data_IF_239201630230
#
_entry.id   IF_239201630230
#
_cell.length_a   1.000
_cell.length_b   1.000
_cell.length_c   1.000
_cell.angle_alpha   90.00
_cell.angle_beta   90.00
_cell.angle_gamma   90.00
#
_symmetry.space_group_name_H-M   'P 1'
#
loop_
_entity.id
_entity.type
_entity.pdbx_description
1 polymer ?
#
# COMPACT_ATOMS: atom_id res chain seq x y z
N UNK A 1 -23.82 -2.93 -1.91
CA UNK A 1 -23.01 -3.04 -0.68
C UNK A 1 -23.12 -4.33 0.14
N UNK A 2 -21.69 -5.00 -0.09
CA UNK A 2 -21.68 -6.72 0.41
C UNK A 2 -21.24 -6.14 2.23
N UNK A 3 -21.49 -6.65 2.73
CA UNK A 3 -21.73 -6.97 4.59
C UNK A 3 -21.23 -8.41 4.42
N UNK A 4 -19.75 -8.13 4.44
CA UNK A 4 -18.73 -9.25 4.97
C UNK A 4 -19.24 -9.83 6.17
N UNK A 5 -19.79 -10.75 5.83
CA UNK A 5 -20.13 -11.97 7.16
C UNK A 5 -19.07 -12.95 7.49
N UNK A 6 -18.54 -12.63 8.75
CA UNK A 6 -18.05 -13.40 9.33
C UNK A 6 -18.58 -14.97 9.90
N UNK A 7 -17.90 -15.95 9.85
CA UNK A 7 -18.65 -17.47 9.97
C UNK A 7 -17.61 -18.11 11.13
N UNK A 8 -17.59 -18.28 11.88
CA UNK A 8 -17.12 -19.45 12.71
C UNK A 8 -17.56 -20.78 12.67
N UNK A 9 -16.56 -21.75 12.64
CA UNK A 9 -16.69 -22.85 12.63
C UNK A 9 -16.97 -23.88 13.52
N UNK A 10 -17.11 -23.39 15.00
CA UNK A 10 -17.53 -24.13 16.05
C UNK A 10 -18.02 -23.25 17.02
N UNK A 11 -18.78 -23.40 18.03
CA UNK A 11 -19.19 -22.51 19.25
C UNK A 11 -18.24 -21.54 20.04
N UNK A 12 -18.23 -20.78 20.06
CA UNK A 12 -17.31 -19.71 20.90
C UNK A 12 -18.04 -19.33 22.04
N UNK A 13 -17.52 -19.47 23.29
CA UNK A 13 -17.67 -18.56 24.67
C UNK A 13 -18.07 -20.59 26.07
N UNK A 14 -18.70 -20.07 26.60
CA UNK A 14 -19.06 -20.58 28.05
C UNK A 14 -20.80 -20.77 28.21
N UNK A 15 -20.90 -21.26 27.71
CA UNK A 15 -22.58 -21.80 27.77
C UNK A 15 -23.21 -22.18 29.08
N UNK A 16 -23.54 -20.81 29.98
CA UNK A 16 -24.66 -20.56 30.89
C UNK A 16 -23.16 -20.03 32.15
N UNK A 17 -22.28 -20.28 32.02
CA UNK A 17 -21.31 -20.23 32.99
C UNK A 17 -21.26 -21.32 33.04
N UNK A 18 -20.77 -22.36 32.54
CA UNK A 18 -21.08 -24.23 32.88
C UNK A 18 -20.26 -24.77 32.00
N UNK A 19 -20.88 -24.41 30.83
CA UNK A 19 -20.02 -25.26 29.79
C UNK A 19 -18.80 -24.85 28.54
N UNK A 20 -17.95 -25.11 29.05
CA UNK A 20 -16.69 -24.74 27.83
C UNK A 20 -17.30 -24.97 26.34
N UNK A 21 -17.47 -24.05 25.53
CA UNK A 21 -18.08 -24.48 24.04
C UNK A 21 -16.29 -25.10 23.02
N UNK A 22 -16.07 -25.44 22.22
CA UNK A 22 -14.98 -25.89 21.94
C UNK A 22 -14.18 -24.42 21.02
N UNK A 23 -14.30 -23.48 21.44
CA UNK A 23 -13.30 -22.12 21.39
C UNK A 23 -12.23 -22.60 20.44
N UNK A 24 -12.30 -22.63 19.52
CA UNK A 24 -11.26 -22.91 18.35
C UNK A 24 -10.51 -21.49 17.71
N UNK A 25 -9.10 -21.59 18.47
CA UNK A 25 -8.42 -20.19 18.14
C UNK A 25 -8.58 -19.55 17.10
N UNK A 26 -9.39 -20.27 16.26
CA UNK A 26 -9.29 -19.46 14.76
C UNK A 26 -10.99 -18.63 15.22
N UNK A 27 -12.04 -19.23 15.72
CA UNK A 27 -13.16 -18.52 15.82
C UNK A 27 -13.21 -17.51 17.38
N UNK A 28 -12.12 -18.04 17.86
CA UNK A 28 -11.95 -16.50 19.29
C UNK A 28 -11.29 -15.54 18.06
N UNK A 29 -10.27 -15.54 17.29
CA UNK A 29 -10.07 -14.59 16.99
C UNK A 29 -10.96 -13.55 15.90
N UNK A 30 -11.84 -14.80 15.10
CA UNK A 30 -12.96 -14.02 14.20
C UNK A 30 -14.52 -13.35 15.49
N UNK A 31 -14.21 -13.84 16.77
CA UNK A 31 -15.06 -13.29 17.30
C UNK A 31 -14.73 -12.21 18.49
N UNK A 32 -13.21 -11.98 18.59
CA UNK A 32 -13.06 -10.42 18.87
C UNK A 32 -12.82 -9.38 18.07
N UNK A 33 -12.12 -9.47 16.64
CA UNK A 33 -12.08 -8.79 16.00
C UNK A 33 -13.93 -8.35 15.28
N UNK A 34 -14.73 -9.18 15.84
CA UNK A 34 -16.11 -8.89 15.36
C UNK A 34 -16.56 -7.96 16.42
N UNK A 35 -16.45 -7.84 17.90
CA UNK A 35 -16.09 -7.14 18.88
C UNK A 35 -15.69 -5.89 18.17
N UNK A 36 -14.54 -5.67 18.43
CA UNK A 36 -13.80 -4.74 18.04
C UNK A 36 -14.41 -3.31 16.78
N UNK A 37 -15.30 -4.23 16.18
CA UNK A 37 -15.97 -3.65 14.98
C UNK A 37 -17.58 -2.88 15.22
N UNK A 38 -17.97 -3.30 16.90
CA UNK A 38 -19.29 -3.05 17.41
C UNK A 38 -19.15 -2.39 18.19
N UNK A 39 -19.87 -0.80 18.16
CA UNK A 39 -19.88 0.01 19.31
C UNK A 39 -19.95 -0.15 20.22
N UNK A 40 -19.27 0.31 21.84
CA UNK A 40 -19.71 -0.04 23.26
C UNK A 40 -21.09 0.16 23.25
N UNK A 41 -21.79 1.11 22.85
CA UNK A 41 -22.80 1.36 22.71
C UNK A 41 -23.97 -0.25 22.14
N UNK A 42 -24.02 -0.68 21.56
CA UNK A 42 -24.42 -1.70 20.75
C UNK A 42 -23.66 -3.54 21.61
N UNK A 43 -22.87 -2.99 22.64
CA UNK A 43 -22.74 -4.04 23.17
C UNK A 43 -20.80 -4.57 22.60
N UNK A 44 -20.35 -4.00 21.69
CA UNK A 44 -18.84 -4.30 21.35
C UNK A 44 -17.46 -3.45 22.39
N UNK A 45 -16.76 -3.33 21.34
CA UNK A 45 -15.63 -2.90 22.02
C UNK A 45 -14.82 -1.50 21.37
N UNK A 46 -15.59 -1.30 20.23
CA UNK A 46 -15.21 -0.31 18.94
C UNK A 46 -14.15 0.85 19.25
N UNK A 47 -14.48 1.19 20.55
CA UNK A 47 -14.14 3.04 20.99
C UNK A 47 -13.34 2.48 21.83
N UNK A 48 -13.07 1.31 22.85
CA UNK A 48 -12.20 1.09 23.75
C UNK A 48 -10.99 0.43 23.16
N UNK A 49 -10.79 -0.56 21.67
CA UNK A 49 -9.93 -0.78 21.22
C UNK A 49 -9.01 -2.50 21.51
N UNK A 50 -9.26 -3.72 21.46
CA UNK A 50 -8.39 -4.37 21.34
C UNK A 50 -7.70 -5.02 22.10
N UNK A 51 -7.35 -4.58 23.47
CA UNK A 51 -6.60 -5.38 24.68
C UNK A 51 -7.47 -6.37 25.07
N UNK A 52 -7.31 -7.39 24.00
CA UNK A 52 -7.99 -8.61 24.84
C UNK A 52 -6.58 -9.49 25.52
N UNK A 53 -6.87 -10.21 26.48
CA UNK A 53 -6.39 -11.20 27.43
C UNK A 53 -5.13 -12.17 26.09
N UNK A 54 -3.76 -12.10 26.23
CA UNK A 54 -2.99 -13.40 25.54
C UNK A 54 -3.03 -14.65 25.79
N UNK A 55 -3.31 -14.77 27.60
CA UNK A 55 -3.71 -16.25 28.04
C UNK A 55 -4.98 -16.77 27.41
N UNK A 56 -5.09 -18.18 27.00
CA UNK A 56 -6.45 -18.74 26.42
C UNK A 56 -7.29 -18.78 27.31
N UNK A 57 -7.47 -19.54 28.59
CA UNK A 57 -8.72 -19.34 29.25
C UNK A 57 -8.98 -18.18 29.54
N UNK A 58 -8.26 -17.04 29.83
CA UNK A 58 -8.32 -15.54 30.08
C UNK A 58 -9.38 -15.12 28.95
N UNK A 59 -8.64 -15.31 27.70
CA UNK A 59 -9.41 -14.90 26.47
C UNK A 59 -10.87 -15.78 26.44
N UNK A 60 -11.12 -16.71 26.90
CA UNK A 60 -12.10 -17.41 26.76
C UNK A 60 -13.00 -16.87 27.59
N UNK A 61 -12.53 -16.36 28.65
CA UNK A 61 -13.66 -15.54 30.06
C UNK A 61 -14.26 -14.27 29.43
N UNK A 62 -13.06 -13.58 29.00
CA UNK A 62 -12.81 -12.21 28.54
C UNK A 62 -14.49 -12.10 26.93
N UNK A 63 -14.24 -12.90 26.17
CA UNK A 63 -15.01 -13.19 25.62
C UNK A 63 -16.58 -13.80 25.72
N UNK A 64 -16.38 -14.23 26.83
CA UNK A 64 -17.59 -14.85 27.20
C UNK A 64 -18.18 -13.58 27.98
N UNK A 65 -17.59 -12.82 28.55
CA UNK A 65 -18.21 -11.80 29.56
C UNK A 65 -18.79 -11.03 28.34
N UNK A 66 -17.83 -10.54 27.26
CA UNK A 66 -18.45 -9.60 26.27
C UNK A 66 -19.27 -10.08 25.35
N UNK A 67 -19.63 -11.85 25.08
CA UNK A 67 -20.76 -11.90 24.19
C UNK A 67 -22.08 -11.81 25.49
N UNK A 68 -22.16 -12.06 27.08
CA UNK A 68 -23.13 -11.93 27.15
C UNK A 68 -23.58 -10.12 27.38
N UNK A 69 -22.44 -9.42 27.61
CA UNK A 69 -22.68 -7.72 27.57
C UNK A 69 -23.41 -7.61 25.96
N UNK A 70 -22.67 -7.93 25.12
CA UNK A 70 -24.00 -8.11 23.58
C UNK A 70 -25.07 -7.88 23.80
N UNK A 71 -25.43 -10.10 24.38
CA UNK A 71 -26.42 -10.44 24.38
C UNK A 71 -27.32 -9.71 25.13
N UNK A 72 -26.94 -9.18 26.37
CA UNK A 72 -28.01 -7.99 27.32
C UNK A 72 -28.07 -6.91 26.27
N UNK A 73 -27.29 -6.11 26.11
CA UNK A 73 -27.66 -5.08 25.15
C UNK A 73 -28.82 -4.90 24.16
N UNK A 74 -28.63 -5.78 23.02
CA UNK A 74 -29.36 -6.05 22.22
C UNK A 74 -30.67 -7.08 22.49
N UNK A 75 -30.73 -7.31 23.88
CA UNK A 75 -32.06 -7.61 24.42
C UNK A 75 -32.49 -9.17 23.61
N UNK A 76 -31.43 -9.90 23.49
CA UNK A 76 -31.70 -11.60 22.76
C UNK A 76 -32.49 -12.11 23.82
N UNK A 77 -33.16 -13.41 22.90
CA UNK A 77 -34.48 -13.81 23.89
C UNK A 77 -33.37 -15.11 24.92
N UNK A 78 -32.04 -15.13 24.50
CA UNK A 78 -31.36 -15.83 24.64
C UNK A 78 -29.80 -14.95 25.24
N UNK A 79 -29.50 -14.97 26.54
CA UNK A 79 -28.50 -14.53 27.07
C UNK A 79 -27.42 -15.63 28.28
N UNK A 80 -26.46 -16.61 27.11
CA UNK A 80 -25.97 -17.83 27.65
C UNK A 80 -24.42 -17.38 27.19
N UNK A 81 -23.82 -16.56 26.95
CA UNK A 81 -22.20 -16.00 27.07
C UNK A 81 -21.91 -17.22 25.86
N UNK A 82 -22.90 -17.06 24.73
CA UNK A 82 -21.64 -18.15 23.63
C UNK A 82 -22.87 -17.84 22.01
N UNK A 83 -21.91 -17.90 21.66
CA UNK A 83 -21.96 -17.80 19.95
C UNK A 83 -22.52 -19.23 19.10
N UNK A 84 -23.21 -19.31 18.56
CA UNK A 84 -23.37 -20.65 17.43
C UNK A 84 -23.31 -19.96 16.19
N UNK A 85 -22.59 -21.42 15.24
CA UNK A 85 -21.99 -20.54 13.49
C UNK A 85 -23.74 -20.22 13.40
N UNK A 86 -24.45 -20.88 13.33
CA UNK A 86 -26.00 -20.53 12.73
C UNK A 86 -27.08 -19.83 13.62
N UNK A 87 -26.09 -19.20 14.59
CA UNK A 87 -26.77 -18.39 15.70
C UNK A 87 -27.73 -16.90 15.50
N UNK A 88 -28.85 -16.54 16.23
CA UNK A 88 -29.36 -15.49 15.94
C UNK A 88 -28.34 -14.14 16.74
N UNK A 89 -27.65 -14.71 17.37
CA UNK A 89 -26.60 -13.30 18.30
C UNK A 89 -25.67 -13.35 17.22
N UNK A 90 -24.79 -14.27 16.47
CA UNK A 90 -24.00 -14.29 15.28
C UNK A 90 -24.31 -13.12 14.29
N UNK A 91 -25.76 -14.02 13.99
CA UNK A 91 -26.47 -12.73 12.99
C UNK A 91 -26.50 -11.77 13.02
N UNK A 92 -26.85 -11.19 14.29
CA UNK A 92 -26.79 -9.94 15.17
C UNK A 92 -25.39 -9.23 14.83
N UNK A 93 -24.49 -9.82 15.28
CA UNK A 93 -23.16 -9.49 15.56
C UNK A 93 -22.57 -9.09 14.07
N UNK A 94 -23.04 -9.74 13.24
CA UNK A 94 -22.80 -9.49 12.08
C UNK A 94 -23.63 -8.64 11.10
N UNK A 95 -24.74 -8.06 11.87
CA UNK A 95 -25.63 -6.79 11.48
C UNK A 95 -24.67 -5.26 11.79
N UNK A 96 -24.75 -5.63 13.06
CA UNK A 96 -24.63 -4.12 14.11
C UNK A 96 -22.68 -4.00 14.05
N UNK A 97 -22.33 -5.08 13.73
CA UNK A 97 -20.70 -4.66 13.19
C UNK A 97 -21.09 -3.34 11.91
N UNK A 98 -20.86 -2.54 12.46
CA UNK A 98 -20.75 -1.29 11.96
C UNK A 98 -19.26 -1.86 10.18
N UNK A 99 -19.60 -0.96 9.32
CA UNK A 99 -18.64 -0.51 8.81
C UNK A 99 -17.53 0.15 9.85
N UNK A 100 -16.37 -0.15 8.96
CA UNK A 100 -15.47 -0.37 9.88
C UNK A 100 -15.00 0.93 11.20
N UNK A 101 -14.74 1.08 12.33
CA UNK A 101 -15.36 2.82 13.13
C UNK A 101 -14.47 3.80 12.59
N UNK A 102 -15.83 4.72 12.79
CA UNK A 102 -15.41 5.98 11.83
C UNK A 102 -13.63 6.17 12.17
N UNK A 103 -12.72 6.42 11.39
CA UNK A 103 -11.79 6.22 11.02
C UNK A 103 -10.83 5.38 11.00
N UNK A 104 -11.11 3.97 10.92
CA UNK A 104 -10.33 2.62 10.45
C UNK A 104 -10.41 2.71 9.60
N UNK A 105 -8.90 2.22 8.74
CA UNK A 105 -9.11 1.59 7.28
C UNK A 105 -9.68 0.66 6.77
N UNK A 106 -10.13 1.12 5.92
CA UNK A 106 -11.21 -0.31 4.99
C UNK A 106 -10.42 -0.29 3.64
N UNK A 107 -9.41 -1.04 2.91
CA UNK A 107 -9.11 -1.46 1.54
C UNK A 107 -10.34 -2.16 0.87
N UNK A 108 -10.11 -2.19 -0.75
CA UNK A 108 -10.90 -2.93 -1.29
C UNK A 108 -9.97 -2.96 -2.87
N UNK A 109 -10.27 -4.09 -3.48
CA UNK A 109 -9.41 -4.18 -4.99
C UNK A 109 -10.94 -4.06 -5.74
N UNK A 110 -10.65 -2.50 -7.04
CA UNK A 110 -11.81 -2.23 -7.62
C UNK A 110 -11.03 -2.72 -8.84
N UNK A 111 -11.92 -2.55 -9.82
CA UNK A 111 -11.76 -3.28 -11.12
C UNK A 111 -11.22 -2.43 -11.86
N UNK A 112 -9.92 -2.97 -13.01
CA UNK A 112 -8.77 -2.03 -13.38
C UNK A 112 -9.94 -0.91 -13.78
N UNK A 113 -9.35 0.35 -14.39
CA UNK A 113 -10.05 1.54 -14.52
C UNK A 113 -9.89 1.28 -15.98
N UNK A 114 -10.50 2.29 -16.80
CA UNK A 114 -10.94 2.70 -17.95
C UNK A 114 -10.47 1.28 -18.55
N UNK A 115 -10.61 0.32 -18.80
CA UNK A 115 -10.61 -1.06 -19.67
C UNK A 115 -9.13 -1.02 -19.89
N UNK A 116 -8.44 -0.79 -18.71
CA UNK A 116 -7.15 -1.06 -19.11
C UNK A 116 -6.62 -2.77 -18.14
N UNK A 117 -5.71 -3.48 -18.39
CA UNK A 117 -5.56 -4.97 -17.97
C UNK A 117 -4.67 -5.07 -16.41
N UNK A 118 -5.36 -5.87 -15.62
CA UNK A 118 -4.06 -5.90 -14.45
C UNK A 118 -3.03 -7.12 -14.99
N UNK A 119 -2.70 -7.62 -15.86
CA UNK A 119 -1.51 -8.05 -16.38
C UNK A 119 -1.11 -8.06 -17.74
N UNK A 120 0.08 -7.65 -17.23
CA UNK A 120 0.93 -7.35 -18.26
C UNK A 120 2.58 -7.89 -18.04
N UNK A 121 2.95 -9.00 -19.44
CA UNK A 121 4.19 -8.94 -19.64
C UNK A 121 4.70 -9.13 -20.91
N UNK A 122 5.17 -7.99 -20.65
CA UNK A 122 6.10 -6.97 -21.95
C UNK A 122 7.93 -6.62 -21.68
N UNK A 123 8.60 -6.79 -22.84
CA UNK A 123 10.11 -6.14 -22.55
C UNK A 123 9.62 -4.63 -21.92
N UNK A 124 10.89 -4.33 -21.28
CA UNK A 124 10.54 -3.02 -20.67
C UNK A 124 12.07 -2.72 -20.73
N UNK A 125 11.42 -1.43 -21.39
CA UNK A 125 12.91 -0.64 -21.74
C UNK A 125 13.51 0.15 -20.12
N UNK A 126 14.81 -0.72 -20.09
CA UNK A 126 15.52 -0.22 -18.82
C UNK A 126 16.70 0.51 -19.47
N UNK A 127 17.56 0.82 -18.60
CA UNK A 127 18.74 0.97 -18.71
C UNK A 127 19.81 -0.20 -18.44
N UNK A 128 20.94 -0.33 -18.92
CA UNK A 128 21.91 -0.97 -18.80
C UNK A 128 22.65 -0.42 -17.88
N UNK A 129 22.61 -1.47 -16.64
CA UNK A 129 23.25 -0.99 -15.05
C UNK A 129 24.31 -0.94 -14.94
N UNK A 130 25.29 -1.51 -16.28
CA UNK A 130 26.87 -1.79 -16.31
C UNK A 130 27.29 -0.48 -16.86
N UNK A 131 26.19 0.46 -17.49
CA UNK A 131 27.17 1.52 -18.14
C UNK A 131 26.72 2.81 -17.65
N UNK A 132 26.39 2.46 -16.00
CA UNK A 132 25.48 3.86 -14.85
C UNK A 132 26.80 4.45 -13.80
N UNK A 133 27.86 3.58 -14.22
CA UNK A 133 28.95 4.56 -13.80
C UNK A 133 29.47 5.95 -14.12
N UNK A 134 28.58 6.62 -14.85
CA UNK A 134 28.96 7.84 -15.47
C UNK A 134 30.06 7.59 -16.49
N UNK A 135 31.00 6.49 -17.15
CA UNK A 135 31.81 7.22 -17.63
C UNK A 135 31.37 6.77 -18.78
N UNK A 136 29.99 6.36 -19.55
CA UNK A 136 29.80 6.26 -20.88
C UNK A 136 28.07 6.55 -20.87
N UNK A 137 27.94 6.82 -22.17
CA UNK A 137 26.77 7.11 -22.66
C UNK A 137 25.82 5.90 -22.20
N UNK A 138 24.96 6.75 -21.72
CA UNK A 138 23.31 5.26 -21.31
C UNK A 138 22.91 5.00 -22.58
N UNK A 139 22.45 3.49 -22.00
CA UNK A 139 22.25 2.87 -23.33
C UNK A 139 20.56 1.99 -22.63
N UNK A 140 19.43 2.11 -23.64
CA UNK A 140 18.78 1.51 -23.69
C UNK A 140 18.91 -0.44 -23.10
N UNK A 141 18.33 -1.20 -22.59
CA UNK A 141 18.32 -2.72 -22.95
C UNK A 141 16.51 -3.10 -22.36
N UNK A 142 16.25 -4.01 -23.60
CA UNK A 142 14.77 -4.56 -22.95
C UNK A 142 15.07 -5.63 -21.88
N UNK A 143 14.16 -5.62 -21.04
CA UNK A 143 14.25 -6.80 -19.62
C UNK A 143 12.75 -7.32 -19.61
N UNK A 144 12.84 -8.46 -19.05
CA UNK A 144 11.79 -9.44 -19.75
C UNK A 144 11.17 -8.80 -17.65
N UNK A 145 9.75 -8.50 -17.67
CA UNK A 145 9.14 -8.73 -16.17
C UNK A 145 7.58 -9.30 -16.43
N UNK A 146 7.51 -10.06 -14.92
CA UNK A 146 6.11 -10.60 -14.81
C UNK A 146 5.76 -9.95 -13.48
N UNK A 147 4.66 -9.40 -13.51
CA UNK A 147 3.53 -8.77 -12.95
C UNK A 147 2.20 -8.59 -12.61
N UNK A 148 1.43 -8.70 -12.16
CA UNK A 148 -0.09 -8.32 -11.76
C UNK A 148 -0.29 -6.85 -11.10
N UNK A 149 -1.27 -6.13 -10.98
CA UNK A 149 -1.13 -4.51 -11.18
C UNK A 149 -2.72 -4.49 -10.53
N UNK A 150 -2.80 -4.24 -9.40
CA UNK A 150 -4.56 -3.78 -8.88
C UNK A 150 -4.55 -2.30 -8.46
N UNK A 151 -6.41 -1.91 -8.70
CA UNK A 151 -6.21 -0.81 -8.44
C UNK A 151 -6.95 -1.06 -7.10
N UNK A 152 -6.98 -0.08 -5.98
CA UNK A 152 -7.40 -0.39 -4.73
C UNK A 152 -8.29 0.72 -4.10
N UNK A 153 -9.44 0.95 -3.57
CA UNK A 153 -10.04 1.83 -3.12
C UNK A 153 -9.90 1.60 -1.57
N UNK A 154 -9.35 2.73 -0.90
CA UNK A 154 -9.51 3.01 0.62
C UNK A 154 -10.51 3.88 1.24
N UNK A 155 -11.24 3.33 2.12
CA UNK A 155 -11.81 4.48 2.94
C UNK A 155 -11.33 4.42 4.61
N UNK A 156 -11.50 5.64 5.33
CA UNK A 156 -10.57 6.04 6.67
C UNK A 156 -9.22 6.83 5.91
N UNK A 157 -8.96 6.78 5.04
CA UNK A 157 -8.17 8.03 4.34
C UNK A 157 -8.60 9.07 3.44
N UNK A 158 -8.05 10.17 3.72
CA UNK A 158 -8.02 11.39 2.47
C UNK A 158 -7.31 10.83 1.45
N UNK A 159 -6.51 10.14 1.11
CA UNK A 159 -6.45 9.20 0.31
C UNK A 159 -7.14 7.96 -0.58
N UNK A 160 -7.95 8.22 -1.52
CA UNK A 160 -8.38 7.11 -1.38
C UNK A 160 -8.58 6.09 -2.51
N UNK A 161 -7.01 6.14 -3.66
CA UNK A 161 -6.89 5.47 -4.26
C UNK A 161 -5.64 5.10 -4.49
N UNK A 162 -5.39 3.62 -5.02
CA UNK A 162 -3.72 3.62 -4.79
C UNK A 162 -3.91 2.03 -5.50
N UNK A 163 -2.57 2.55 -6.61
CA UNK A 163 -1.78 1.43 -7.38
C UNK A 163 -1.11 0.50 -6.64
N UNK A 164 -0.89 -0.91 -6.68
CA UNK A 164 -0.55 -1.75 -6.27
C UNK A 164 0.54 -2.85 -7.12
N UNK A 165 1.19 -2.80 -7.20
CA UNK A 165 2.38 -3.68 -8.59
C UNK A 165 3.20 -4.89 -7.46
N UNK A 166 2.64 -6.36 -7.71
CA UNK A 166 2.77 -7.15 -6.88
C UNK A 166 4.09 -8.07 -8.29
N UNK A 167 5.54 -8.18 -8.03
CA UNK A 167 5.94 -9.01 -8.95
C UNK A 167 5.41 -10.66 -8.57
N UNK A 168 5.64 -11.19 -9.74
CA UNK A 168 5.12 -13.09 -9.59
C UNK A 168 6.26 -13.49 -8.25
N UNK A 169 7.66 -13.21 -8.58
CA UNK A 169 8.53 -13.71 -7.62
C UNK A 169 7.88 -13.49 -5.82
N UNK A 170 6.96 -12.57 -5.85
CA UNK A 170 6.93 -11.45 -4.35
C UNK A 170 6.21 -12.93 -3.29
N UNK A 171 6.59 -13.07 -2.00
CA UNK A 171 6.81 -13.88 -1.06
C UNK A 171 5.72 -13.63 -0.29
N UNK A 172 4.91 -12.19 -0.48
CA UNK A 172 3.82 -11.96 0.69
C UNK A 172 4.48 -11.89 1.82
N UNK A 173 4.01 -12.25 2.84
CA UNK A 173 4.78 -11.83 4.07
C UNK A 173 6.30 -11.60 4.31
N UNK A 174 6.76 -10.46 4.79
CA UNK A 174 8.25 -10.56 4.62
C UNK A 174 9.07 -9.96 2.98
N UNK A 175 8.11 -9.36 1.96
CA UNK A 175 8.04 -8.31 1.36
C UNK A 175 8.17 -7.11 1.64
N UNK A 176 9.05 -6.19 1.35
CA UNK A 176 9.13 -4.61 1.28
C UNK A 176 8.35 -3.51 1.05
N UNK A 177 7.61 -2.71 1.52
CA UNK A 177 6.53 -1.88 0.86
C UNK A 177 7.40 -0.74 -0.08
N UNK A 178 7.17 -0.72 -1.12
CA UNK A 178 7.95 0.71 -2.22
C UNK A 178 6.47 1.46 -2.29
N UNK A 179 6.97 2.64 -1.79
CA UNK A 179 5.79 3.75 -1.85
C UNK A 179 6.48 4.70 -2.89
N UNK A 180 5.51 4.74 -4.04
CA UNK A 180 6.21 6.02 -5.06
C UNK A 180 5.06 6.97 -5.15
N UNK A 181 5.88 8.51 -5.51
CA UNK A 181 4.47 9.57 -5.43
C UNK A 181 4.68 10.37 -6.77
N UNK A 182 3.69 9.80 -7.65
CA UNK A 182 3.43 10.57 -8.89
C UNK A 182 3.85 11.81 -8.96
N UNK A 183 3.82 12.85 -10.05
CA UNK A 183 3.90 14.23 -9.31
C UNK A 183 2.61 14.63 -9.60
N UNK A 184 2.62 16.00 -9.47
CA UNK A 184 0.84 16.78 -8.99
C UNK A 184 -0.08 16.12 -10.33
N UNK A 185 -1.20 15.81 -9.89
CA UNK A 185 -2.38 15.33 -11.37
C UNK A 185 -2.73 16.34 -11.99
N UNK A 186 -2.90 17.42 -11.56
CA UNK A 186 -2.96 19.14 -12.81
C UNK A 186 -1.90 18.95 -13.86
N UNK A 187 -0.85 18.20 -13.81
CA UNK A 187 -0.03 18.23 -15.16
C UNK A 187 -0.02 17.22 -15.96
N UNK A 188 -0.81 16.60 -15.67
CA UNK A 188 -1.29 15.51 -16.51
C UNK A 188 -2.63 15.59 -16.48
N UNK A 189 -3.28 17.06 -16.75
CA UNK A 189 -5.10 17.13 -16.39
C UNK A 189 -5.76 16.43 -15.46
N UNK A 190 -5.37 15.45 -14.50
CA UNK A 190 -6.37 14.94 -13.77
C UNK A 190 -7.30 16.16 -12.97
N UNK A 191 -8.38 15.69 -12.69
CA UNK A 191 -8.85 17.07 -12.16
C UNK A 191 -9.69 16.32 -10.76
N UNK A 192 -9.85 17.09 -9.40
CA UNK A 192 -10.44 16.56 -8.46
C UNK A 192 -11.74 16.22 -8.49
N UNK A 193 -12.46 16.86 -9.56
CA UNK A 193 -13.97 16.75 -9.41
C UNK A 193 -14.17 15.21 -10.04
N UNK A 194 -13.53 14.38 -10.91
CA UNK A 194 -13.95 12.74 -11.25
C UNK A 194 -13.23 12.33 -10.07
N UNK A 195 -11.79 12.22 -9.02
CA UNK A 195 -11.40 11.32 -8.26
C UNK A 195 -12.10 10.34 -7.53
N UNK A 196 -13.29 10.67 -6.84
CA UNK A 196 -13.94 9.96 -5.92
C UNK A 196 -14.49 8.68 -7.29
N UNK A 197 -14.78 9.06 -8.09
CA UNK A 197 -15.01 7.87 -9.03
C UNK A 197 -14.03 6.99 -9.47
N UNK A 198 -12.54 7.71 -9.62
CA UNK A 198 -11.80 7.34 -10.25
C UNK A 198 -11.80 7.43 -11.87
N UNK A 199 -12.42 8.35 -12.36
CA UNK A 199 -13.21 7.99 -13.84
C UNK A 199 -12.53 9.37 -14.51
N UNK A 200 -11.44 8.88 -15.55
CA UNK A 200 -10.36 9.54 -16.67
C UNK A 200 -9.13 9.72 -15.76
N UNK A 201 -9.08 8.68 -14.92
CA UNK A 201 -7.67 8.61 -14.39
C UNK A 201 -6.66 7.15 -14.97
N UNK A 202 -7.94 6.54 -15.21
CA UNK A 202 -6.85 5.21 -15.33
C UNK A 202 -5.51 5.48 -16.72
N UNK A 203 -5.30 6.56 -16.97
CA UNK A 203 -4.46 6.58 -17.62
C UNK A 203 -3.06 6.83 -17.03
N UNK A 204 -3.25 7.16 -16.00
CA UNK A 204 -1.78 7.74 -14.41
C UNK A 204 -1.94 6.18 -14.15
N UNK A 205 -3.19 5.49 -13.52
CA UNK A 205 -2.86 4.26 -12.94
C UNK A 205 -1.74 3.91 -14.29
N UNK A 206 -2.21 3.20 -15.35
CA UNK A 206 -1.76 2.58 -16.08
C UNK A 206 -0.20 2.64 -16.28
N UNK A 207 -0.25 3.68 -16.89
CA UNK A 207 1.58 4.31 -16.89
C UNK A 207 2.14 4.17 -15.88
N UNK A 208 1.74 4.59 -14.75
CA UNK A 208 2.51 4.26 -13.43
C UNK A 208 2.94 2.93 -12.86
N UNK A 209 1.64 2.60 -12.90
CA UNK A 209 2.25 0.24 -12.31
C UNK A 209 2.50 -0.13 -13.55
N UNK A 210 2.56 -0.37 -14.90
CA UNK A 210 3.13 -0.90 -15.92
C UNK A 210 4.85 -0.14 -16.29
N UNK A 211 5.43 0.77 -15.25
CA UNK A 211 6.46 1.28 -15.92
C UNK A 211 6.92 1.40 -14.31
N UNK A 212 6.70 2.30 -13.27
CA UNK A 212 7.75 1.78 -12.19
C UNK A 212 7.10 0.35 -11.73
N UNK A 213 5.95 0.16 -11.68
CA UNK A 213 5.93 -1.85 -11.21
C UNK A 213 6.56 -2.56 -11.93
N UNK A 214 6.83 -2.51 -13.43
CA UNK A 214 7.89 -3.01 -14.12
C UNK A 214 9.33 -3.18 -14.12
N UNK A 215 9.86 -1.78 -13.58
CA UNK A 215 11.04 -1.86 -13.14
C UNK A 215 11.29 -2.39 -11.86
N UNK A 216 10.32 -2.82 -10.91
CA UNK A 216 10.52 -2.82 -9.65
C UNK A 216 10.56 -4.70 -9.57
N UNK A 217 9.42 -5.33 -10.43
CA UNK A 217 9.49 -6.65 -10.86
C UNK A 217 11.01 -7.05 -11.84
N UNK A 218 11.01 -5.82 -12.30
CA UNK A 218 12.46 -6.62 -13.10
C UNK A 218 13.76 -6.52 -12.40
N UNK A 219 13.76 -5.80 -11.42
CA UNK A 219 15.15 -5.85 -10.81
C UNK A 219 15.42 -7.38 -9.60
N UNK A 220 13.94 -8.06 -9.38
CA UNK A 220 14.23 -9.19 -9.03
C UNK A 220 13.72 -8.83 -7.20
N UNK A 221 13.92 -7.56 -6.64
CA UNK A 221 14.45 -7.54 -5.33
C UNK A 221 12.69 -7.74 -4.79
N UNK A 222 12.41 -8.11 -3.60
CA UNK A 222 11.25 -8.62 -2.93
C UNK A 222 10.08 -7.05 -2.50
N UNK A 223 10.04 -6.67 -3.51
CA UNK A 223 9.63 -5.34 -3.20
C UNK A 223 7.61 -5.50 -3.75
N UNK A 224 6.88 -4.50 -2.92
CA UNK A 224 5.55 -4.29 -3.13
C UNK A 224 5.32 -2.89 -3.69
N UNK A 225 5.09 -2.61 -4.75
CA UNK A 225 4.79 -1.09 -5.19
C UNK A 225 3.43 -0.65 -4.54
N UNK A 226 3.39 0.62 -4.13
CA UNK A 226 2.16 1.30 -3.90
C UNK A 226 2.13 2.80 -4.22
N UNK A 227 1.17 2.92 -5.17
CA UNK A 227 1.28 4.28 -5.73
C UNK A 227 -0.41 4.94 -5.56
N UNK A 228 0.10 5.90 -4.24
CA UNK A 228 -1.11 6.87 -3.94
C UNK A 228 -1.54 8.04 -4.86
N UNK A 229 -2.56 7.89 -5.50
CA UNK A 229 -2.82 8.46 -6.35
C UNK A 229 -3.88 9.82 -5.67
N UNK A 230 -3.34 10.76 -5.02
CA UNK A 230 -3.97 11.72 -4.49
C UNK A 230 -4.69 13.07 -5.36
N UNK A 231 -5.61 14.16 -4.70
CA UNK A 231 -6.27 14.98 -5.05
C UNK A 231 -5.11 16.48 -5.58
N UNK A 232 -5.30 17.13 -6.36
CA UNK A 232 -4.72 18.23 -6.60
C UNK A 232 -4.41 19.56 -5.30
N UNK A 233 -5.59 19.09 -4.64
CA UNK A 233 -5.84 19.86 -3.37
C UNK A 233 -4.67 19.06 -1.85
N UNK A 234 -4.65 17.81 -2.49
CA UNK A 234 -3.65 17.28 -1.31
C UNK A 234 -1.81 17.27 -1.73
N UNK A 235 -1.29 17.88 -2.77
CA UNK A 235 -0.73 17.55 -3.14
C UNK A 235 0.72 18.32 -2.18
N UNK A 236 0.32 19.22 -1.59
CA UNK A 236 1.14 19.96 -0.31
C UNK A 236 0.88 19.10 0.66
N UNK A 237 0.03 18.39 1.58
CA UNK A 237 -0.52 18.22 2.58
C UNK A 237 -0.83 16.72 2.96
N UNK A 238 -0.67 15.85 1.89
CA UNK A 238 -1.45 14.70 1.88
C UNK A 238 -2.56 14.35 3.18
N UNK A 239 -2.83 14.88 3.72
CA UNK A 239 -4.59 14.85 4.71
C UNK A 239 -4.16 14.14 5.96
N UNK A 240 -5.06 13.17 6.17
CA UNK A 240 -4.45 12.29 7.05
C UNK A 240 -4.00 11.07 6.95
N UNK A 241 -3.40 10.72 5.32
CA UNK A 241 -2.35 9.85 5.19
C UNK A 241 -1.54 10.00 5.86
N UNK A 242 -1.06 11.24 6.22
CA UNK A 242 0.42 11.71 6.99
C UNK A 242 0.14 11.01 8.69
N UNK A 243 -0.58 10.34 8.55
CA UNK A 243 -1.08 9.87 10.32
C UNK A 243 -1.23 8.65 10.61
N UNK A 244 -2.34 7.81 9.35
CA UNK A 244 -2.71 6.80 9.12
C UNK A 244 -2.43 5.71 8.35
N UNK A 245 -0.68 6.54 7.70
CA UNK A 245 -0.09 5.73 5.71
C UNK A 245 0.48 4.23 6.43
N UNK A 246 0.39 3.97 7.62
CA UNK A 246 1.36 2.46 7.65
C UNK A 246 -0.30 1.38 8.31
N UNK A 247 -1.08 1.69 8.63
CA UNK A 247 -2.38 0.96 8.67
C UNK A 247 -2.99 0.85 7.34
N UNK A 248 -2.82 2.13 6.14
CA UNK A 248 -3.60 2.41 4.64
C UNK A 248 -2.63 1.06 4.00
N UNK A 249 -1.18 1.50 4.07
CA UNK A 249 -0.41 0.66 3.25
C UNK A 249 -0.66 -1.19 3.53
N UNK A 250 -0.98 -0.87 4.51
CA UNK A 250 -0.65 -2.79 5.67
C UNK A 250 -2.06 -3.19 4.71
N UNK A 251 -3.20 -2.32 4.67
CA UNK A 251 -4.47 -2.64 4.56
C UNK A 251 -4.40 -3.33 2.94
N UNK A 252 -4.14 -2.04 2.20
CA UNK A 252 -4.02 -2.18 0.67
C UNK A 252 -3.16 -3.16 0.01
N UNK A 253 -2.15 -3.57 0.84
CA UNK A 253 -1.15 -4.28 0.27
C UNK A 253 -1.75 -5.92 0.49
N UNK A 254 -2.20 -5.96 1.75
CA UNK A 254 -3.63 -6.96 1.99
C UNK A 254 -4.64 -7.86 1.09
N UNK A 255 -5.07 -6.38 1.05
CA UNK A 255 -5.90 -6.55 0.22
C UNK A 255 -5.71 -7.14 -1.59
N UNK A 256 -4.41 -6.72 -2.15
CA UNK A 256 -4.03 -6.65 -3.01
C UNK A 256 -3.46 -7.71 -3.02
N UNK A 257 -2.64 -8.96 -2.19
CA UNK A 257 -2.42 -9.94 -1.89
C UNK A 257 -3.27 -10.97 -1.85
N UNK A 258 -3.96 -10.99 -1.41
CA UNK A 258 -5.91 -11.62 -1.10
C UNK A 258 -6.04 -11.82 -2.62
N UNK A 259 -6.39 -10.98 -3.36
CA UNK A 259 -7.17 -10.76 -4.62
C UNK A 259 -6.12 -11.25 -5.73
N UNK A 260 -4.72 -11.27 -5.53
CA UNK A 260 -3.98 -11.99 -6.10
C UNK A 260 -3.67 -13.40 -6.04
N UNK A 261 -3.36 -13.81 -4.98
CA UNK A 261 -3.16 -14.89 -4.19
C UNK A 261 -3.27 -15.09 -2.44
N UNK A 262 -4.87 -15.83 -2.58
CA UNK A 262 -4.82 -16.15 -1.14
C UNK A 262 -4.29 -16.53 0.02
N UNK A 263 -3.21 -17.67 -0.70
CA UNK A 263 -2.11 -18.00 0.19
C UNK A 263 -1.13 -17.71 0.93
N UNK A 264 -0.41 -16.38 -0.31
CA UNK A 264 0.83 -15.99 0.32
C UNK A 264 0.93 -14.92 1.54
N UNK A 265 -0.64 -15.20 2.25
CA UNK A 265 -0.91 -14.47 3.86
C UNK A 265 -1.23 -14.70 4.80
N UNK A 266 -1.27 -15.25 5.67
CA UNK A 266 -1.92 -15.92 6.74
C UNK A 266 -2.50 -15.08 7.85
N UNK A 267 -2.42 -13.60 7.87
CA UNK A 267 -2.93 -12.91 8.53
C UNK A 267 -2.76 -11.47 7.55
N UNK A 268 -3.16 -9.67 8.36
CA UNK A 268 -2.99 -8.90 7.43
C UNK A 268 -1.47 -8.74 7.21
N UNK A 269 -1.18 -8.16 5.76
CA UNK A 269 0.44 -7.60 5.59
C UNK A 269 0.67 -6.58 6.67
N UNK A 270 1.60 -6.84 7.68
CA UNK A 270 2.42 -5.81 8.54
C UNK A 270 4.18 -5.66 8.09
N UNK A 271 4.49 -4.91 7.85
CA UNK A 271 5.95 -4.25 7.69
C UNK A 271 6.75 -3.53 8.73
N UNK A 272 7.63 -3.02 9.03
CA UNK A 272 8.18 -2.18 9.68
C UNK A 272 9.36 -1.25 9.04
N UNK A 273 9.82 -1.60 7.71
CA UNK A 273 10.75 -0.87 6.86
C UNK A 273 9.95 -0.99 5.39
N UNK A 274 10.33 0.58 4.60
CA UNK A 274 9.67 0.75 3.13
C UNK A 274 11.19 1.32 2.24
N UNK A 275 10.81 1.14 1.14
CA UNK A 275 11.54 1.87 0.15
C UNK A 275 10.64 3.10 -0.08
N UNK A 276 10.74 4.20 -0.30
CA UNK A 276 10.23 5.88 -0.92
C UNK A 276 10.60 6.36 -1.87
N UNK A 277 9.79 6.32 -2.93
CA UNK A 277 10.58 7.63 -4.32
C UNK A 277 9.72 8.79 -4.95
N UNK A 278 10.26 9.17 -5.62
CA UNK A 278 9.05 10.08 -6.18
C UNK A 278 9.78 10.32 -7.88
N UNK A 279 8.75 11.06 -8.84
CA UNK A 279 8.96 11.66 -10.07
C UNK A 279 8.92 13.05 -10.14
N UNK A 280 9.38 13.69 -10.27
CA UNK A 280 8.82 15.21 -11.49
C UNK A 280 8.95 16.08 -9.43
N UNK A 281 7.57 16.40 -10.00
CA UNK A 281 7.39 18.08 -8.92
C UNK A 281 6.58 16.62 -7.33
N UNK A 282 6.53 15.51 -7.87
CA UNK A 282 5.93 14.38 -7.13
C UNK A 282 7.14 14.46 -5.95
N UNK A 283 8.43 15.15 -6.04
CA UNK A 283 9.33 14.92 -4.57
C UNK A 283 8.78 15.96 -3.45
N UNK A 284 7.60 16.92 -3.94
CA UNK A 284 7.12 17.56 -2.91
C UNK A 284 6.27 16.72 -1.68
N UNK A 285 5.27 16.10 -1.98
CA UNK A 285 4.24 14.82 -1.74
C UNK A 285 5.45 13.79 -0.88
N UNK A 286 6.42 13.46 -1.49
CA UNK A 286 7.51 12.56 -1.10
C UNK A 286 8.46 13.21 0.15
N UNK A 287 8.49 14.41 0.20
CA UNK A 287 9.48 15.43 0.92
C UNK A 287 8.37 15.30 2.28
N UNK A 288 7.44 15.72 2.02
CA UNK A 288 6.37 16.10 3.09
C UNK A 288 6.17 14.69 4.04
N UNK A 289 5.46 13.44 2.95
CA UNK A 289 5.95 12.28 3.63
C UNK A 289 6.88 12.01 4.50
N UNK A 290 8.02 11.96 4.05
CA UNK A 290 9.06 11.52 5.07
C UNK A 290 9.53 12.46 5.76
N UNK A 291 9.19 14.28 6.15
CA UNK A 291 9.23 15.48 7.07
C UNK A 291 8.34 14.90 8.10
N UNK A 292 7.07 14.68 7.53
CA UNK A 292 5.64 15.11 8.38
C UNK A 292 4.96 13.52 9.28
N UNK A 293 4.81 12.84 8.29
CA UNK A 293 4.01 11.40 8.50
C UNK A 293 4.32 10.95 9.79
N UNK A 294 4.29 10.21 10.62
CA UNK A 294 4.43 9.64 12.09
C UNK A 294 5.03 8.64 11.11
N UNK A 295 6.76 8.29 11.73
CA UNK A 295 7.85 7.86 11.78
C UNK A 295 8.10 7.65 10.70
N UNK A 296 7.72 7.89 9.42
CA UNK A 296 7.83 7.48 8.00
C UNK A 296 9.62 7.51 7.65
N UNK A 297 10.04 8.53 8.29
CA UNK A 297 11.63 8.52 7.85
C UNK A 297 12.25 7.83 8.56
N UNK A 298 11.95 7.28 9.99
CA UNK A 298 12.89 6.56 10.39
C UNK A 298 12.37 5.10 9.88
N UNK A 299 11.32 4.67 9.27
CA UNK A 299 11.17 3.56 8.43
C UNK A 299 11.78 3.08 7.09
N UNK A 300 11.84 4.73 6.60
CA UNK A 300 12.19 4.58 5.16
C UNK A 300 13.72 3.90 5.16
N UNK A 301 13.99 2.78 4.45
CA UNK A 301 15.23 2.62 4.24
C UNK A 301 16.44 3.34 2.75
N UNK A 302 15.36 3.53 2.05
CA UNK A 302 15.82 3.98 1.09
C UNK A 302 14.98 4.99 0.27
N UNK A 303 15.24 6.40 -0.26
CA UNK A 303 14.41 7.20 -0.31
C UNK A 303 14.85 7.38 -2.06
N UNK A 304 14.26 7.70 -3.18
CA UNK A 304 15.14 7.84 -4.63
C UNK A 304 14.20 8.98 -4.99
N UNK A 305 14.94 10.32 -5.01
CA UNK A 305 14.27 11.32 -5.53
C UNK A 305 14.54 11.07 -7.37
N UNK A 306 13.58 10.33 -8.26
CA UNK A 306 14.51 9.91 -9.72
C UNK A 306 14.39 11.53 -10.66
N UNK A 307 13.79 12.33 -10.04
CA UNK A 307 14.23 13.49 -11.25
C UNK A 307 14.73 14.55 -10.24
N UNK A 308 15.16 14.39 -9.33
CA UNK A 308 16.37 15.52 -8.19
C UNK A 308 16.07 16.74 -8.21
N UNK A 309 17.53 16.85 -9.13
CA UNK A 309 17.08 18.63 -9.23
C UNK A 309 16.75 18.88 -10.61
N UNK A 310 16.59 18.14 -11.28
CA UNK A 310 15.80 18.40 -12.42
C UNK A 310 14.34 18.90 -12.38
N UNK A 311 14.08 18.40 -11.45
CA UNK A 311 12.57 18.31 -11.01
C UNK A 311 12.93 19.58 -9.88
N UNK A 312 13.61 20.60 -9.85
CA UNK A 312 13.57 21.69 -8.79
C UNK A 312 13.78 21.04 -7.22
N UNK A 313 13.90 19.99 -7.18
CA UNK A 313 14.34 19.29 -5.82
C UNK A 313 15.57 19.63 -5.03
N UNK A 314 15.60 20.41 -4.21
CA UNK A 314 16.51 20.80 -3.09
C UNK A 314 16.59 19.88 -1.99
N UNK A 315 16.29 19.07 -1.70
CA UNK A 315 16.22 18.15 -1.11
C UNK A 315 17.20 16.54 -0.85
N UNK A 316 17.82 16.66 0.76
CA UNK A 316 18.96 15.55 0.86
C UNK A 316 18.60 15.06 1.74
N UNK A 317 17.66 13.73 1.61
CA UNK A 317 17.63 12.85 2.83
C UNK A 317 19.08 12.31 3.13
N UNK A 318 19.13 12.12 3.99
CA UNK A 318 20.62 11.01 4.74
C UNK A 318 20.76 9.62 3.94
N UNK A 319 19.06 8.86 3.87
CA UNK A 319 19.45 8.01 3.11
C UNK A 319 19.03 8.31 1.72
N UNK A 320 19.02 9.27 0.80
CA UNK A 320 18.80 9.49 -0.23
C UNK A 320 19.83 8.96 -1.48
N UNK A 321 19.47 8.45 -2.03
CA UNK A 321 20.67 8.27 -3.69
C UNK A 321 19.37 9.19 -4.68
N UNK A 322 20.32 10.81 -4.79
CA UNK A 322 20.20 11.49 -5.58
C UNK A 322 21.26 11.65 -6.65
N UNK A 323 19.86 11.94 -7.70
CA UNK A 323 19.96 11.72 -8.84
C UNK A 323 20.45 13.46 -9.79
N UNK A 324 21.84 13.55 -9.86
CA UNK A 324 22.44 15.35 -10.56
C UNK A 324 22.26 15.27 -11.88
N UNK A 325 21.35 15.59 -12.29
CA UNK A 325 21.65 16.07 -13.72
C UNK A 325 22.67 16.85 -13.90
N UNK A 326 24.35 16.72 -13.49
CA UNK A 326 25.17 17.12 -14.36
C UNK A 326 26.10 15.74 -14.60
N UNK A 327 27.14 16.10 -15.39
CA UNK A 327 28.23 15.37 -15.43
C UNK A 327 29.24 15.13 -14.48
N UNK A 328 29.63 14.22 -14.10
CA UNK A 328 30.67 14.12 -12.72
C UNK A 328 31.88 15.05 -12.90
N UNK A 329 32.17 15.33 -11.84
CA UNK A 329 33.18 15.89 -11.84
C UNK A 329 34.72 15.26 -11.51
N UNK A 330 34.52 13.79 -11.30
CA UNK A 330 35.80 13.44 -10.98
C UNK A 330 35.62 11.71 -11.33
N UNK A 331 36.43 10.63 -10.90
CA UNK A 331 36.65 9.51 -11.08
C UNK A 331 35.72 8.42 -10.32
N UNK A 332 34.63 8.81 -9.81
CA UNK A 332 34.06 7.89 -8.53
C UNK A 332 32.61 8.39 -9.11
N UNK A 333 31.51 7.33 -9.25
CA UNK A 333 30.17 7.78 -9.16
C UNK A 333 29.57 6.46 -8.78
N UNK A 334 28.99 6.69 -7.83
CA UNK A 334 28.24 7.61 -7.00
C UNK A 334 29.62 8.46 -6.10
N UNK A 335 29.51 9.75 -6.13
CA UNK A 335 29.81 10.35 -4.93
C UNK A 335 29.22 10.65 -3.98
N UNK A 336 30.35 10.38 -2.81
CA UNK A 336 29.76 10.05 -1.35
C UNK A 336 29.22 8.53 -1.34
N UNK A 337 28.82 7.60 -2.02
CA UNK A 337 28.36 6.82 -1.77
C UNK A 337 26.64 6.61 -2.36
N UNK A 338 25.76 7.57 -2.66
CA UNK A 338 24.95 8.33 -2.67
C UNK A 338 24.56 9.32 -3.60
N UNK A 339 25.58 10.06 -3.93
CA UNK A 339 25.03 11.41 -5.11
C UNK A 339 25.69 10.47 -6.53
N UNK A 340 24.56 10.79 -7.30
CA UNK A 340 24.74 10.18 -8.80
C UNK A 340 24.62 11.10 -9.87
N UNK A 341 25.86 10.98 -10.54
CA UNK A 341 26.12 12.38 -11.71
C UNK A 341 25.51 11.04 -13.42
N UNK A 342 24.53 11.56 -14.09
CA UNK A 342 23.44 11.08 -14.59
C UNK A 342 24.14 12.13 -15.81
N UNK A 343 24.80 12.62 -16.22
CA UNK A 343 25.66 13.42 -17.52
C UNK A 343 24.56 14.34 -18.46
N UNK A 344 23.34 14.21 -18.52
CA UNK A 344 22.00 14.80 -19.18
C UNK A 344 20.94 14.19 -18.65
N UNK A 345 19.87 15.04 -19.32
CA UNK A 345 18.84 15.16 -18.66
C UNK A 345 17.77 14.00 -19.31
N UNK A 346 17.35 13.08 -18.62
CA UNK A 346 17.04 11.75 -19.43
C UNK A 346 15.93 11.28 -20.19
N UNK A 347 14.77 12.70 -20.07
CA UNK A 347 14.29 13.24 -21.15
C UNK A 347 14.80 13.32 -22.66
N UNK A 348 15.85 14.14 -22.37
CA UNK A 348 15.92 14.79 -23.71
C UNK A 348 17.09 13.17 -24.80
N UNK A 349 17.64 12.36 -23.52
CA UNK A 349 18.26 11.35 -24.40
C UNK A 349 17.35 10.38 -24.74
N UNK A 350 16.28 9.96 -24.29
CA UNK A 350 15.45 8.89 -24.57
C UNK A 350 14.34 9.17 -25.28
N UNK A 351 13.76 10.53 -25.22
CA UNK A 351 12.37 11.11 -26.10
C UNK A 351 12.30 10.51 -27.52
N UNK A 352 13.23 10.57 -28.11
CA UNK A 352 13.29 10.12 -29.73
C UNK A 352 13.56 8.75 -29.91
N UNK A 353 13.30 7.49 -28.91
CA UNK A 353 13.07 6.20 -28.70
C UNK A 353 11.76 5.91 -28.43
N UNK A 354 10.77 6.95 -28.30
CA UNK A 354 9.33 6.63 -28.14
C UNK A 354 8.57 7.26 -29.43
N UNK A 355 7.34 6.66 -29.76
CA UNK A 355 6.57 7.57 -30.42
C UNK A 355 5.86 8.89 -30.10
N UNK A 356 5.85 10.04 -30.67
CA UNK A 356 5.52 11.45 -30.68
C UNK A 356 4.43 11.54 -29.40
N UNK A 357 4.34 12.65 -28.60
CA UNK A 357 3.12 13.06 -27.83
C UNK A 357 3.09 12.40 -26.46
N UNK A 358 4.98 11.74 -26.00
CA UNK A 358 4.70 11.60 -24.79
C UNK A 358 5.67 12.56 -23.69
N UNK A 359 4.39 13.46 -22.99
CA UNK A 359 4.44 14.56 -21.88
C UNK A 359 5.75 13.89 -20.98
N UNK A 360 5.81 14.90 -20.12
CA UNK A 360 6.73 14.47 -18.88
C UNK A 360 6.34 13.33 -17.80
N UNK A 361 5.14 13.16 -18.06
CA UNK A 361 5.00 12.00 -16.87
C UNK A 361 5.03 10.81 -17.59
N UNK A 362 5.42 10.92 -19.13
CA UNK A 362 6.00 9.76 -20.36
C UNK A 362 7.24 9.65 -20.69
N UNK A 363 7.76 10.68 -20.44
CA UNK A 363 9.32 10.36 -20.59
C UNK A 363 9.93 10.11 -19.52
N UNK A 364 10.02 9.90 -18.59
CA UNK A 364 10.59 9.45 -17.29
C UNK A 364 10.09 8.14 -16.97
N UNK A 365 9.40 7.48 -17.86
CA UNK A 365 8.69 6.32 -17.58
C UNK A 365 9.81 5.10 -17.63
N UNK A 366 10.82 4.79 -17.68
CA UNK A 366 11.33 3.59 -17.64
C UNK A 366 12.96 3.36 -17.65
N UNK A 367 13.52 4.21 -16.78
CA UNK A 367 15.05 4.00 -16.53
C UNK A 367 15.85 4.09 -15.51
N UNK A 368 15.60 4.58 -14.34
CA UNK A 368 15.66 5.43 -13.11
C UNK A 368 15.75 4.63 -11.47
N UNK A 369 14.92 3.70 -11.96
CA UNK A 369 14.44 2.74 -10.57
C UNK A 369 14.85 1.80 -10.79
N UNK A 370 15.42 1.26 -11.74
CA UNK A 370 15.59 -0.56 -11.89
C UNK A 370 17.15 -0.40 -11.14
N UNK A 371 18.25 0.90 -11.42
CA UNK A 371 19.28 0.74 -10.86
C UNK A 371 19.89 1.46 -9.63
N UNK A 372 18.58 2.29 -8.43
CA UNK A 372 18.67 2.51 -7.82
C UNK A 372 17.91 1.15 -6.94
N UNK A 373 17.44 0.31 -7.23
CA UNK A 373 16.97 -0.97 -6.91
C UNK A 373 18.05 -2.12 -7.33
N UNK A 374 18.82 -1.95 -8.07
CA UNK A 374 19.60 -3.01 -8.17
C UNK A 374 21.22 -2.83 -7.31
N UNK A 375 21.48 -1.24 -6.97
CA UNK A 375 22.61 -0.98 -6.37
C UNK A 375 21.97 -1.25 -4.85
N UNK A 376 21.36 -1.11 -4.56
CA UNK A 376 21.11 -0.66 -3.00
C UNK A 376 19.44 -1.44 -2.69
N UNK A 377 18.96 -1.85 -2.29
CA UNK A 377 18.29 -3.04 -2.33
C UNK A 377 18.00 -3.94 -2.31
N UNK A 378 18.85 -5.01 -2.24
CA UNK A 378 19.67 -6.42 -2.03
C UNK A 378 19.95 -6.84 -0.94
#
# INVERSE_FOLDING_TARGET
>A
MSRILRNIAASVGIRNCQTQMPNNPKDLSTIMELFDRIPVAQGGSAEIGGVWATERNAIIDEVTAQIIKFQTVNARPVVDGVLDPAGGTLKLMNQVASDPPAGAVAARVAPPPDGFREDEAYGIYVVDVNLMDGFRPIQPLVVGADYVRKLVRVEGSSITWYGVVIPRACTGQGSIPHINFTPTPDQGGYRDGTYDSFGGWGRLWADYTSVIGGQVAASGVNQILVIPFYKNSQQQNLGDFLFNWKEVVGAVITEALISFNPFLLRTDFTFDEIVSSSFSNGFVAHQNFNTKADRAAAMTDYIFDLDGQAGGSHWTPKNGVIYRNKTTKGKINPEGGNIWYVGERWGDKFSPIYPSGINTHAASRNHLLYHGLFKFCW
#
